data_IF_932076715935
#
_entry.id   IF_932076715935
#
_cell.length_a   1.000
_cell.length_b   1.000
_cell.length_c   1.000
_cell.angle_alpha   90.00
_cell.angle_beta   90.00
_cell.angle_gamma   90.00
#
_symmetry.space_group_name_H-M   'P 1'
#
loop_
_entity.id
_entity.type
_entity.pdbx_description
1 polymer ?
#
# COMPACT_ATOMS: atom_id res chain seq x y z
N UNK A 1 -26.29 38.46 20.43
CA UNK A 1 -27.58 38.68 19.48
C UNK A 1 -28.60 38.25 20.20
N UNK A 2 -29.43 37.64 19.54
CA UNK A 2 -30.67 37.02 20.18
C UNK A 2 -30.41 35.49 20.15
N UNK A 3 -30.12 34.70 21.10
CA UNK A 3 -29.54 33.17 21.08
C UNK A 3 -30.63 32.48 20.26
N UNK A 4 -29.36 31.50 19.02
CA UNK A 4 -30.03 31.08 18.08
C UNK A 4 -30.50 29.81 17.98
N UNK A 5 -29.88 28.85 19.35
CA UNK A 5 -30.04 27.66 19.73
C UNK A 5 -29.76 27.10 20.98
N UNK A 6 -30.82 26.76 21.92
CA UNK A 6 -30.67 27.40 23.66
C UNK A 6 -30.08 25.95 24.08
N UNK A 7 -29.34 26.07 24.95
CA UNK A 7 -28.51 25.05 25.44
C UNK A 7 -29.24 23.96 26.04
N UNK A 8 -29.74 23.33 26.29
CA UNK A 8 -30.92 22.53 26.80
C UNK A 8 -31.44 21.22 25.96
N UNK A 9 -31.57 20.36 26.33
CA UNK A 9 -32.81 19.24 25.62
C UNK A 9 -33.97 19.48 24.67
N UNK A 10 -34.19 20.59 25.27
CA UNK A 10 -35.64 21.40 24.48
C UNK A 10 -34.88 22.64 23.07
N UNK A 11 -33.74 22.29 22.68
CA UNK A 11 -33.12 23.19 21.74
C UNK A 11 -34.14 22.67 20.52
N UNK A 12 -34.02 23.43 19.62
CA UNK A 12 -34.80 23.30 17.62
C UNK A 12 -33.54 23.49 17.20
N UNK A 13 -32.40 23.05 17.58
CA UNK A 13 -31.34 22.58 16.90
C UNK A 13 -31.23 21.63 16.13
N UNK A 14 -31.51 21.15 15.09
CA UNK A 14 -31.44 19.67 14.77
C UNK A 14 -29.87 19.52 13.46
N UNK A 15 -29.09 18.42 13.79
CA UNK A 15 -28.22 17.92 12.98
C UNK A 15 -28.27 16.57 12.38
N UNK A 16 -28.60 16.28 11.04
CA UNK A 16 -28.52 14.71 10.60
C UNK A 16 -27.14 14.20 9.86
N UNK A 17 -26.91 13.16 10.78
CA UNK A 17 -26.42 12.38 10.42
C UNK A 17 -25.35 12.46 8.43
N UNK A 18 -24.38 12.64 8.14
CA UNK A 18 -24.02 12.96 6.75
C UNK A 18 -23.87 14.34 6.58
N UNK A 19 -24.67 15.47 7.23
CA UNK A 19 -24.61 16.74 7.07
C UNK A 19 -23.84 17.56 7.51
N UNK A 20 -24.09 19.19 7.46
CA UNK A 20 -23.34 19.91 8.51
C UNK A 20 -24.16 20.97 8.46
N UNK A 21 -24.42 21.72 9.57
CA UNK A 21 -25.64 22.98 9.89
C UNK A 21 -24.38 24.07 10.27
N UNK A 22 -24.38 25.51 9.89
CA UNK A 22 -23.79 26.63 10.85
C UNK A 22 -24.83 26.97 11.63
N UNK A 23 -23.92 27.84 12.49
CA UNK A 23 -24.60 28.24 13.82
C UNK A 23 -23.64 29.49 14.12
N UNK A 24 -23.78 30.11 14.99
CA UNK A 24 -23.41 31.77 15.65
C UNK A 24 -23.47 31.90 16.93
N UNK A 25 -22.17 31.59 17.72
CA UNK A 25 -21.92 31.59 18.99
C UNK A 25 -21.95 33.29 19.34
N UNK A 26 -23.17 33.68 20.30
CA UNK A 26 -23.76 35.30 20.41
C UNK A 26 -22.86 35.81 21.43
N UNK A 27 -22.45 34.92 22.88
CA UNK A 27 -21.82 35.71 23.40
C UNK A 27 -20.91 34.44 23.85
N UNK A 28 -19.93 35.08 25.02
CA UNK A 28 -18.66 34.18 26.00
C UNK A 28 -19.21 33.19 27.06
N UNK A 29 -20.38 33.31 27.32
CA UNK A 29 -20.99 32.03 28.25
C UNK A 29 -22.33 31.61 26.83
N UNK A 30 -22.43 31.67 25.84
CA UNK A 30 -23.24 31.42 24.56
C UNK A 30 -23.09 29.55 24.63
N UNK A 31 -23.85 28.90 24.38
CA UNK A 31 -23.73 27.35 23.92
C UNK A 31 -25.14 27.21 22.72
N UNK A 32 -24.61 26.35 21.99
CA UNK A 32 -25.94 26.20 20.76
C UNK A 32 -26.15 24.42 20.64
N UNK A 33 -26.91 23.91 21.33
CA UNK A 33 -27.48 22.68 21.03
C UNK A 33 -27.79 21.97 20.19
N UNK A 34 -27.70 21.02 19.51
CA UNK A 34 -28.10 20.26 18.56
C UNK A 34 -28.57 18.57 18.79
N UNK A 35 -29.72 18.44 18.35
CA UNK A 35 -30.13 16.83 18.54
C UNK A 35 -29.79 16.44 17.33
N UNK A 36 -29.02 15.28 17.45
CA UNK A 36 -28.63 14.00 16.52
C UNK A 36 -29.13 12.88 16.65
N UNK A 37 -29.81 11.89 15.58
CA UNK A 37 -30.76 10.68 16.60
C UNK A 37 -29.30 9.79 15.88
N UNK A 38 -28.46 8.80 16.80
CA UNK A 38 -27.21 7.77 16.43
C UNK A 38 -27.94 6.52 16.64
N UNK A 39 -27.48 5.15 16.11
CA UNK A 39 -27.58 3.76 16.17
C UNK A 39 -26.56 3.49 17.31
N UNK A 40 -27.00 2.79 18.00
CA UNK A 40 -26.10 1.98 18.79
C UNK A 40 -25.21 0.44 18.00
N UNK A 41 -24.08 0.82 18.28
CA UNK A 41 -22.47 0.36 17.24
C UNK A 41 -22.10 1.01 16.19
N UNK A 42 -22.73 1.94 15.71
CA UNK A 42 -22.30 2.44 14.52
C UNK A 42 -21.37 3.70 14.99
N UNK A 43 -19.81 3.79 14.91
CA UNK A 43 -18.70 4.96 15.08
C UNK A 43 -19.69 6.08 14.32
N UNK A 44 -19.51 7.32 14.71
CA UNK A 44 -19.55 8.46 14.30
C UNK A 44 -18.37 9.34 14.41
N UNK A 45 -18.02 10.53 13.76
CA UNK A 45 -17.28 11.85 14.36
C UNK A 45 -17.96 13.07 14.42
N UNK A 46 -18.09 13.95 14.87
CA UNK A 46 -18.48 14.86 15.13
C UNK A 46 -17.34 16.15 14.89
N UNK A 47 -17.49 17.16 14.27
CA UNK A 47 -16.89 18.08 14.00
C UNK A 47 -16.83 19.57 14.25
N UNK A 48 -16.51 20.77 15.27
CA UNK A 48 -16.82 21.79 15.31
C UNK A 48 -15.44 22.42 14.49
N UNK A 49 -16.40 23.06 13.36
CA UNK A 49 -15.38 23.96 12.76
C UNK A 49 -15.18 25.45 13.23
N UNK A 50 -14.44 26.27 13.13
CA UNK A 50 -14.10 27.30 13.33
C UNK A 50 -13.22 28.05 12.59
N UNK A 51 -12.32 29.31 12.68
CA UNK A 51 -11.22 29.63 11.77
C UNK A 51 -10.27 28.90 11.24
N UNK A 52 -9.67 28.19 12.26
CA UNK A 52 -8.65 26.63 11.52
C UNK A 52 -9.17 26.25 10.65
N UNK A 53 -10.30 26.01 10.41
CA UNK A 53 -10.95 25.35 8.83
C UNK A 53 -11.67 26.36 7.69
N UNK A 54 -12.22 27.57 8.08
CA UNK A 54 -13.45 28.14 7.70
C UNK A 54 -12.11 28.98 7.32
N UNK A 55 -11.87 30.24 7.48
CA UNK A 55 -10.68 30.86 7.12
C UNK A 55 -11.72 32.05 6.86
N UNK A 56 -12.56 32.62 7.15
CA UNK A 56 -13.75 33.70 6.82
C UNK A 56 -13.52 34.59 8.04
N UNK A 57 -13.98 36.03 7.91
CA UNK A 57 -14.20 36.69 8.86
C UNK A 57 -15.26 36.03 10.21
N UNK A 58 -14.68 36.79 11.51
CA UNK A 58 -16.01 36.59 12.54
C UNK A 58 -15.70 35.47 12.47
N UNK A 59 -15.10 33.86 11.97
CA UNK A 59 -15.26 32.34 12.70
C UNK A 59 -15.02 32.37 13.94
N UNK A 60 -15.54 31.24 14.55
CA UNK A 60 -15.23 31.16 16.18
C UNK A 60 -13.53 30.98 16.27
N UNK A 61 -12.77 31.43 16.97
CA UNK A 61 -11.31 31.36 16.87
C UNK A 61 -11.30 30.12 17.31
N UNK A 62 -11.75 29.94 18.41
CA UNK A 62 -11.04 27.72 19.54
C UNK A 62 -12.17 27.69 19.36
N UNK A 63 -13.25 26.70 18.70
CA UNK A 63 -14.41 26.13 19.03
C UNK A 63 -14.57 25.12 20.46
N UNK A 64 -15.03 24.67 20.90
CA UNK A 64 -15.46 23.44 21.77
C UNK A 64 -16.39 22.81 21.89
N UNK A 65 -16.23 21.41 22.40
CA UNK A 65 -17.47 20.25 21.52
C UNK A 65 -17.97 19.56 22.30
N UNK A 66 -19.05 19.35 22.96
CA UNK A 66 -18.82 18.78 24.02
C UNK A 66 -20.20 17.82 23.81
N UNK A 67 -20.18 16.61 23.64
CA UNK A 67 -21.30 15.26 23.80
C UNK A 67 -22.00 15.13 24.87
N UNK A 68 -23.01 15.09 24.39
CA UNK A 68 -24.50 14.58 25.69
C UNK A 68 -25.22 13.31 25.09
N UNK A 69 -25.82 13.11 26.25
CA UNK A 69 -26.63 12.29 26.31
C UNK A 69 -27.80 12.56 25.92
N UNK A 70 -28.59 11.71 26.01
CA UNK A 70 -30.56 11.63 25.72
C UNK A 70 -31.17 12.91 27.26
N UNK A 71 -30.45 12.98 28.14
CA UNK A 71 -30.80 13.65 29.17
C UNK A 71 -30.22 14.93 29.76
N UNK A 72 -29.09 15.08 28.64
CA UNK A 72 -28.22 16.40 28.57
C UNK A 72 -27.15 16.28 29.15
N UNK A 73 -26.99 15.16 30.08
CA UNK A 73 -25.34 14.66 30.70
C UNK A 73 -24.04 15.04 29.67
N UNK A 74 -22.77 15.12 29.80
CA UNK A 74 -22.20 15.22 29.53
C UNK A 74 -21.58 14.14 29.53
N UNK A 75 -21.08 13.33 28.12
CA UNK A 75 -20.31 11.93 27.94
C UNK A 75 -19.12 12.31 27.67
N UNK A 76 -18.51 13.33 26.68
CA UNK A 76 -17.63 13.78 26.34
C UNK A 76 -17.25 14.99 26.08
N UNK A 77 -16.05 15.53 25.96
CA UNK A 77 -15.85 17.03 25.97
C UNK A 77 -14.40 16.98 24.85
N UNK A 78 -14.51 17.97 23.82
CA UNK A 78 -12.91 18.40 23.31
C UNK A 78 -13.17 20.23 23.11
N UNK A 79 -12.00 20.52 22.78
CA UNK A 79 -11.55 21.68 23.06
C UNK A 79 -10.36 22.15 21.86
N UNK A 80 -9.55 20.90 21.37
CA UNK A 80 -8.60 21.25 20.38
C UNK A 80 -8.76 19.76 19.53
N UNK A 81 -9.40 18.94 19.38
CA UNK A 81 -9.42 17.36 18.75
C UNK A 81 -9.78 17.91 17.51
N UNK A 82 -9.62 19.03 16.37
CA UNK A 82 -10.09 19.42 15.16
C UNK A 82 -8.14 19.68 14.83
N UNK A 83 -8.45 20.17 13.19
CA UNK A 83 -7.28 20.82 12.42
C UNK A 83 -6.92 22.31 13.26
N UNK A 84 -6.35 22.50 13.61
CA UNK A 84 -5.66 23.71 14.24
C UNK A 84 -5.92 23.61 15.98
N UNK A 85 -6.95 24.73 16.70
CA UNK A 85 -7.95 24.96 17.38
C UNK A 85 -9.39 24.57 17.08
N UNK A 86 -9.76 23.69 16.48
CA UNK A 86 -10.81 22.93 16.01
C UNK A 86 -11.28 21.76 16.97
N UNK A 87 -12.46 21.93 16.96
CA UNK A 87 -13.16 20.40 17.99
C UNK A 87 -13.43 18.98 17.17
N UNK A 88 -13.00 18.00 18.00
CA UNK A 88 -13.64 17.08 17.47
C UNK A 88 -13.96 16.00 18.43
N UNK A 89 -14.64 14.93 18.34
CA UNK A 89 -15.20 13.93 19.41
C UNK A 89 -15.56 12.46 17.99
N UNK A 90 -15.06 11.57 18.15
CA UNK A 90 -15.16 10.14 17.86
C UNK A 90 -16.71 9.51 19.33
N UNK A 91 -17.32 8.65 18.42
CA UNK A 91 -18.05 7.97 19.53
C UNK A 91 -18.82 7.10 19.08
N UNK A 92 -18.87 5.63 19.52
CA UNK A 92 -19.84 4.54 19.34
C UNK A 92 -20.49 4.86 20.13
N UNK A 93 -22.37 4.90 19.76
CA UNK A 93 -23.15 4.75 21.41
C UNK A 93 -23.60 3.27 21.31
N UNK A 94 -23.58 3.21 22.52
CA UNK A 94 -24.02 1.42 23.34
C UNK A 94 -25.64 1.63 22.87
N UNK A 95 -26.49 2.70 22.97
CA UNK A 95 -28.04 2.63 22.51
C UNK A 95 -28.48 3.59 21.28
N UNK A 96 -29.49 3.05 20.98
CA UNK A 96 -29.60 4.11 19.71
C UNK A 96 -30.47 4.98 20.26
N UNK A 97 -30.87 6.39 19.94
CA UNK A 97 -31.56 7.39 20.61
C UNK A 97 -31.11 8.89 20.11
N UNK A 98 -31.26 9.85 20.87
CA UNK A 98 -31.13 11.37 20.88
C UNK A 98 -29.85 11.44 21.17
N UNK A 99 -28.98 11.88 21.01
CA UNK A 99 -27.84 12.54 21.91
C UNK A 99 -28.10 14.12 21.17
N UNK A 100 -27.21 14.91 21.87
CA UNK A 100 -27.05 16.46 21.93
C UNK A 100 -25.21 16.59 21.64
N UNK A 101 -25.45 17.35 20.62
CA UNK A 101 -23.82 18.33 20.37
C UNK A 101 -24.29 19.48 21.05
N UNK A 102 -23.23 19.64 21.91
CA UNK A 102 -23.12 21.41 22.36
C UNK A 102 -21.98 21.86 21.66
N UNK A 103 -22.25 22.76 20.84
CA UNK A 103 -21.30 24.00 20.15
C UNK A 103 -20.87 25.17 21.27
N UNK A 104 -19.69 25.21 21.51
CA UNK A 104 -19.66 26.57 22.27
C UNK A 104 -17.90 26.92 21.81
N UNK A 105 -17.38 28.06 22.80
CA UNK A 105 -16.08 28.38 22.77
C UNK A 105 -15.34 27.91 24.05
N UNK A 106 -14.20 27.80 23.97
CA UNK A 106 -13.19 27.27 24.96
C UNK A 106 -13.37 27.77 26.60
N UNK A 107 -13.76 28.77 26.43
CA UNK A 107 -13.23 29.70 27.56
C UNK A 107 -11.85 30.19 28.10
N UNK A 108 -10.97 29.91 27.29
CA UNK A 108 -9.00 29.77 27.35
C UNK A 108 -9.58 31.13 26.80
N UNK A 109 -9.23 32.38 26.67
CA UNK A 109 -8.54 33.25 26.99
C UNK A 109 -8.51 33.84 25.39
N UNK A 110 -8.26 35.07 25.32
CA UNK A 110 -8.11 36.48 24.30
C UNK A 110 -6.64 36.33 24.14
N UNK A 111 -6.83 35.20 23.25
CA UNK A 111 -5.24 34.80 22.54
C UNK A 111 -4.86 34.71 21.63
N UNK A 112 -3.70 35.01 20.85
CA UNK A 112 -3.38 35.73 19.64
C UNK A 112 -3.09 34.24 18.45
N UNK A 113 -4.52 34.35 17.20
CA UNK A 113 -4.61 33.57 16.12
C UNK A 113 -3.32 34.13 15.48
N UNK A 114 -2.18 33.42 15.27
CA UNK A 114 -1.33 33.47 13.99
C UNK A 114 -2.03 33.24 12.89
N UNK A 115 -2.06 34.20 11.69
CA UNK A 115 -2.51 33.66 10.36
C UNK A 115 -1.54 32.76 10.03
N UNK A 116 -1.47 32.13 8.81
CA UNK A 116 -0.21 31.42 7.99
C UNK A 116 0.52 32.41 7.60
N UNK A 117 0.19 33.82 7.43
CA UNK A 117 1.07 34.66 6.86
C UNK A 117 1.69 35.82 8.29
N UNK A 118 1.32 35.59 9.36
CA UNK A 118 2.09 36.06 10.48
C UNK A 118 1.16 37.50 10.72
N UNK A 119 0.10 37.25 10.24
CA UNK A 119 -1.06 38.37 10.87
C UNK A 119 -1.71 38.51 11.85
N UNK A 120 -1.86 39.13 13.23
CA UNK A 120 -2.84 38.81 14.35
C UNK A 120 -4.10 38.79 13.90
N UNK A 121 -4.69 37.71 14.50
CA UNK A 121 -6.13 37.75 14.28
C UNK A 121 -6.70 37.66 15.76
N UNK A 122 -7.58 38.43 16.55
CA UNK A 122 -8.22 38.09 17.43
C UNK A 122 -8.68 36.83 17.91
N UNK A 123 -8.74 36.16 19.03
CA UNK A 123 -9.94 35.20 18.87
C UNK A 123 -11.07 35.52 19.64
N UNK A 124 -12.33 36.01 18.74
CA UNK A 124 -13.62 36.36 19.85
C UNK A 124 -14.39 35.04 20.63
N UNK A 125 -14.46 35.48 21.38
CA UNK A 125 -15.10 34.17 22.00
C UNK A 125 -16.64 33.98 21.52
N UNK A 126 -16.77 34.70 20.41
CA UNK A 126 -18.15 34.89 19.26
C UNK A 126 -17.60 34.42 17.99
N UNK A 127 -18.92 33.40 17.16
CA UNK A 127 -18.02 33.53 15.59
C UNK A 127 -19.27 32.85 15.06
N UNK A 128 -18.88 32.68 14.05
CA UNK A 128 -19.64 31.61 13.06
C UNK A 128 -18.94 30.37 12.91
N UNK A 129 -19.29 29.37 13.47
CA UNK A 129 -19.09 27.40 13.30
C UNK A 129 -19.76 26.96 12.09
N UNK A 130 -19.15 25.48 12.29
CA UNK A 130 -19.84 24.98 11.19
C UNK A 130 -19.53 23.36 12.37
N UNK A 131 -20.60 22.75 12.58
CA UNK A 131 -20.88 21.61 12.93
C UNK A 131 -21.22 20.50 12.23
N UNK A 132 -20.33 18.83 11.94
CA UNK A 132 -20.97 18.03 11.42
C UNK A 132 -20.91 16.91 11.73
N UNK A 133 -21.74 15.75 11.44
CA UNK A 133 -21.56 14.67 12.02
C UNK A 133 -21.67 13.44 10.82
N UNK A 134 -20.81 12.77 10.94
CA UNK A 134 -20.25 11.69 9.78
C UNK A 134 -20.63 10.30 10.71
N UNK A 135 -21.13 9.12 9.85
CA UNK A 135 -20.96 7.88 10.48
C UNK A 135 -19.64 7.37 9.80
N UNK A 136 -18.78 6.90 10.61
CA UNK A 136 -17.65 6.51 9.95
C UNK A 136 -17.72 4.68 9.99
N UNK A 137 -16.88 4.32 8.88
CA UNK A 137 -16.75 3.05 9.00
C UNK A 137 -15.12 2.26 9.30
N UNK A 138 -15.05 2.20 10.66
CA UNK A 138 -13.82 2.03 11.63
C UNK A 138 -13.68 0.67 10.91
N UNK A 139 -12.23 0.63 10.84
CA UNK A 139 -11.61 -0.84 10.55
C UNK A 139 -11.45 -1.18 11.87
N UNK A 140 -10.69 -0.63 13.07
CA UNK A 140 -10.24 -0.93 14.43
C UNK A 140 -10.22 -0.37 15.67
N UNK A 141 -11.73 -0.57 16.27
CA UNK A 141 -11.68 0.38 17.13
C UNK A 141 -10.68 0.29 18.14
N UNK A 142 -10.67 1.29 18.77
CA UNK A 142 -10.09 2.13 19.76
C UNK A 142 -9.94 1.17 21.27
N UNK A 143 -10.78 0.03 21.45
CA UNK A 143 -11.19 -0.56 22.49
C UNK A 143 -10.15 -2.44 22.41
N UNK A 144 -10.16 -2.70 23.23
CA UNK A 144 -10.06 -4.32 23.43
C UNK A 144 -10.75 -5.26 23.01
N UNK A 145 -11.77 -4.75 22.13
CA UNK A 145 -12.97 -5.51 21.50
C UNK A 145 -12.60 -5.47 19.95
N UNK A 146 -10.83 -4.53 19.76
CA UNK A 146 -10.60 -5.00 18.50
C UNK A 146 -10.40 -6.14 18.12
N UNK A 147 -10.73 -6.37 16.36
CA UNK A 147 -10.04 -7.46 15.43
C UNK A 147 -9.13 -7.29 15.40
N UNK A 148 -8.36 -6.11 15.47
CA UNK A 148 -7.03 -5.88 14.78
C UNK A 148 -5.76 -6.85 15.54
N UNK A 149 -5.22 -7.99 14.97
CA UNK A 149 -3.89 -8.32 15.65
C UNK A 149 -2.89 -8.19 14.58
N UNK A 150 -1.69 -8.01 15.63
CA UNK A 150 -0.20 -8.51 15.16
C UNK A 150 0.74 -9.28 15.44
N UNK A 151 0.56 -9.76 14.87
CA UNK A 151 1.36 -11.38 14.74
C UNK A 151 2.83 -11.12 14.41
N UNK A 152 3.64 -11.93 15.17
CA UNK A 152 4.97 -11.89 14.97
C UNK A 152 5.51 -11.96 13.50
N UNK A 153 6.39 -11.17 12.86
CA UNK A 153 6.01 -11.79 11.58
C UNK A 153 5.32 -11.02 10.52
N UNK A 154 4.41 -10.83 10.80
CA UNK A 154 3.32 -9.74 10.24
C UNK A 154 3.41 -8.49 9.92
N UNK A 155 2.95 -7.85 8.78
CA UNK A 155 2.46 -6.76 8.83
C UNK A 155 0.24 -6.64 9.28
N UNK A 156 0.81 -5.85 9.96
CA UNK A 156 -0.90 -5.24 10.14
C UNK A 156 -1.08 -3.57 9.20
N UNK A 157 -1.88 -3.74 8.18
CA UNK A 157 -2.39 -2.67 7.98
C UNK A 157 -4.09 -1.38 8.33
N UNK A 158 -4.38 -0.41 8.40
CA UNK A 158 -5.49 -0.31 8.94
C UNK A 158 -5.17 1.68 8.21
N UNK A 159 -6.50 1.90 8.34
CA UNK A 159 -6.79 3.44 8.21
C UNK A 159 -6.71 4.25 9.15
N UNK A 160 -6.37 5.58 9.55
CA UNK A 160 -7.11 6.86 10.49
C UNK A 160 -8.15 7.24 9.23
N UNK A 161 -9.55 7.16 9.57
CA UNK A 161 -10.63 7.75 8.73
C UNK A 161 -11.11 9.02 8.92
N UNK A 162 -10.50 9.28 10.20
CA UNK A 162 -11.07 11.06 10.68
C UNK A 162 -9.94 11.18 11.60
N UNK A 163 -9.89 12.25 11.97
CA UNK A 163 -9.04 12.99 12.57
C UNK A 163 -9.35 12.69 14.37
N UNK A 164 -8.00 11.92 15.32
CA UNK A 164 -8.16 11.94 16.41
C UNK A 164 -8.85 10.01 16.46
N UNK A 165 -8.91 9.42 15.28
CA UNK A 165 -9.18 8.40 15.25
C UNK A 165 -7.44 7.37 16.04
N UNK A 166 -8.25 5.85 16.28
CA UNK A 166 -6.80 5.22 17.01
C UNK A 166 -7.65 3.62 17.04
N UNK A 167 -6.47 3.15 16.23
CA UNK A 167 -7.09 1.81 16.04
C UNK A 167 -5.87 0.88 16.38
N UNK A 168 -6.31 -0.09 17.19
CA UNK A 168 -5.88 -0.62 18.43
C UNK A 168 -5.72 -2.28 17.49
N UNK A 169 -4.11 -2.44 18.12
CA UNK A 169 -4.11 -4.12 17.04
C UNK A 169 -3.41 -4.70 18.36
N UNK A 170 -4.03 -5.85 18.87
CA UNK A 170 -3.57 -6.90 19.93
C UNK A 170 -2.85 -7.67 19.65
N UNK A 171 -1.47 -7.45 20.22
CA UNK A 171 0.10 -8.40 20.34
C UNK A 171 0.26 -9.32 21.47
N UNK A 172 0.71 -10.29 21.39
CA UNK A 172 1.17 -11.24 22.85
C UNK A 172 2.55 -11.59 22.81
N UNK A 173 3.15 -10.51 24.15
CA UNK A 173 4.44 -10.25 24.37
C UNK A 173 4.91 -10.91 25.55
N UNK A 174 5.94 -11.55 25.57
CA UNK A 174 6.80 -12.59 26.72
C UNK A 174 7.48 -11.74 27.49
N UNK A 175 7.77 -11.49 28.80
CA UNK A 175 8.38 -11.61 29.63
C UNK A 175 9.93 -11.03 29.56
N UNK A 176 10.91 -10.18 30.04
CA UNK A 176 12.19 -10.26 29.20
C UNK A 176 12.79 -10.22 27.87
N UNK A 177 11.77 -10.14 27.11
CA UNK A 177 11.99 -10.12 25.43
C UNK A 177 11.99 -8.53 25.26
N UNK A 178 12.92 -8.08 24.86
CA UNK A 178 12.23 -6.76 23.91
C UNK A 178 12.30 -7.11 22.62
N UNK A 179 11.28 -6.16 22.05
CA UNK A 179 10.61 -6.08 21.00
C UNK A 179 10.56 -4.78 20.44
N UNK A 180 10.67 -4.84 19.09
CA UNK A 180 10.55 -3.43 18.07
C UNK A 180 9.71 -3.02 17.37
N UNK A 181 8.81 -2.36 16.91
CA UNK A 181 7.39 -2.11 16.32
C UNK A 181 7.51 -1.02 15.72
N UNK A 182 7.49 -1.00 14.06
CA UNK A 182 7.78 -0.31 13.15
C UNK A 182 6.29 0.53 12.81
N UNK A 183 6.00 1.48 12.65
CA UNK A 183 4.69 2.21 12.08
C UNK A 183 4.66 3.36 10.99
N UNK A 184 4.73 2.85 9.77
CA UNK A 184 5.21 3.75 8.82
C UNK A 184 4.22 4.32 7.65
N UNK A 185 4.27 5.31 7.29
CA UNK A 185 2.99 6.29 6.62
C UNK A 185 3.53 6.53 5.74
N UNK A 186 3.64 7.91 5.04
CA UNK A 186 3.69 8.43 3.97
C UNK A 186 5.64 8.58 3.51
N UNK A 187 6.30 8.68 4.30
CA UNK A 187 7.45 8.57 4.01
C UNK A 187 8.46 7.67 4.26
N UNK A 188 7.99 6.44 4.06
CA UNK A 188 8.06 4.95 3.34
C UNK A 188 7.39 4.65 2.68
N UNK A 189 6.55 5.17 2.02
CA UNK A 189 5.67 5.08 0.84
C UNK A 189 4.78 3.85 1.36
N UNK A 190 4.63 3.73 2.70
CA UNK A 190 4.00 2.40 3.36
C UNK A 190 2.22 2.88 3.69
N UNK A 191 2.21 4.21 3.32
CA UNK A 191 0.90 4.40 3.78
C UNK A 191 0.56 5.99 3.62
N UNK A 192 -0.47 6.58 3.27
CA UNK A 192 -0.84 7.65 3.32
C UNK A 192 -0.68 8.59 4.62
N UNK A 193 -0.48 7.72 5.86
CA UNK A 193 -0.46 9.40 7.10
C UNK A 193 0.82 9.66 7.22
N UNK A 194 0.68 11.14 7.18
CA UNK A 194 1.88 11.67 7.48
C UNK A 194 2.39 11.63 8.43
N UNK A 195 2.11 11.64 9.88
CA UNK A 195 2.67 11.18 11.29
C UNK A 195 2.31 10.55 12.18
N UNK A 196 2.74 9.29 11.48
CA UNK A 196 2.00 8.21 12.33
C UNK A 196 2.72 8.03 13.88
N UNK A 197 1.86 7.60 15.03
CA UNK A 197 1.80 7.61 16.03
C UNK A 197 2.16 6.33 16.77
N UNK A 198 2.58 5.91 17.62
CA UNK A 198 2.21 4.87 17.86
C UNK A 198 2.34 4.70 19.67
N UNK A 199 1.38 4.34 20.32
CA UNK A 199 1.20 3.85 21.80
C UNK A 199 1.20 2.22 21.66
N UNK A 200 1.92 1.90 23.20
CA UNK A 200 2.27 0.86 23.32
C UNK A 200 1.18 0.53 24.86
N UNK A 201 -0.09 -0.32 25.21
CA UNK A 201 -0.65 0.16 26.16
C UNK A 201 -0.78 -1.37 26.47
N UNK A 202 -0.73 -1.40 28.16
CA UNK A 202 -0.86 -2.22 28.91
C UNK A 202 -2.41 -3.08 29.37
N UNK A 203 -3.26 -3.47 29.03
CA UNK A 203 -4.74 -3.97 29.02
C UNK A 203 -4.97 -4.05 30.23
N UNK A 204 -4.54 -3.65 31.29
CA UNK A 204 -4.80 -4.03 32.99
C UNK A 204 -4.96 -2.64 33.63
N UNK A 205 -3.45 -1.73 33.64
CA UNK A 205 -3.79 -0.45 34.02
C UNK A 205 -3.38 0.58 33.08
N UNK A 206 -3.67 0.45 31.11
CA UNK A 206 -3.44 1.51 30.89
C UNK A 206 -1.55 2.27 30.68
N UNK A 207 -0.71 1.61 31.38
CA UNK A 207 0.93 2.21 31.13
C UNK A 207 1.14 2.30 29.89
N UNK A 208 1.36 3.67 29.34
CA UNK A 208 1.60 4.14 27.59
C UNK A 208 3.20 3.88 27.90
N UNK A 209 3.27 3.08 27.01
CA UNK A 209 4.90 3.38 26.16
C UNK A 209 4.51 4.31 25.04
N UNK A 210 5.32 5.36 24.16
CA UNK A 210 4.66 6.20 23.29
C UNK A 210 5.69 6.32 22.15
N UNK A 211 5.96 6.68 20.88
CA UNK A 211 6.83 6.89 20.37
C UNK A 211 6.39 7.61 18.75
N UNK A 212 6.72 8.89 18.69
CA UNK A 212 5.90 9.66 17.64
C UNK A 212 7.13 9.32 16.04
N UNK A 213 8.96 10.16 16.11
CA UNK A 213 9.10 10.33 15.44
C UNK A 213 10.79 8.96 15.90
N UNK A 214 10.56 8.03 15.73
CA UNK A 214 11.56 6.73 16.04
C UNK A 214 12.15 6.37 14.69
N UNK A 215 11.33 6.58 13.40
CA UNK A 215 11.88 5.71 12.61
C UNK A 215 11.81 6.83 11.44
N UNK A 216 12.20 6.17 10.22
CA UNK A 216 12.44 6.96 8.81
C UNK A 216 11.63 8.12 8.82
N UNK A 217 12.13 9.91 8.99
CA UNK A 217 10.86 10.72 8.68
C UNK A 217 10.12 10.81 10.15
N UNK A 218 9.10 11.24 9.65
CA UNK A 218 7.92 10.89 11.14
C UNK A 218 7.14 9.97 11.26
N UNK A 219 7.74 8.73 10.78
CA UNK A 219 7.58 7.08 11.15
C UNK A 219 7.79 7.21 12.54
N UNK A 220 6.76 5.80 13.18
CA UNK A 220 7.48 5.77 14.57
C UNK A 220 8.36 4.62 14.58
N UNK A 221 8.93 4.28 15.54
CA UNK A 221 10.08 3.19 15.96
C UNK A 221 9.54 2.64 17.60
N UNK A 222 8.77 1.92 17.90
CA UNK A 222 9.04 1.29 19.60
C UNK A 222 9.78 0.68 20.04
N UNK A 223 10.46 0.39 21.03
CA UNK A 223 11.17 -0.35 21.41
C UNK A 223 10.73 -0.99 22.61
N UNK A 224 10.29 -1.72 23.36
CA UNK A 224 9.87 -2.36 24.69
C UNK A 224 10.53 -3.68 25.20
N UNK A 225 10.26 -3.98 26.43
CA UNK A 225 10.50 -4.78 27.07
C UNK A 225 9.84 -5.42 28.61
N UNK A 226 8.46 -6.16 28.34
CA UNK A 226 7.37 -6.58 28.93
C UNK A 226 8.38 -6.96 29.86
N UNK A 227 7.81 -6.58 31.60
CA UNK A 227 7.93 -7.37 32.46
C UNK A 227 6.89 -8.80 33.22
N UNK A 228 6.20 -8.57 31.90
CA UNK A 228 5.07 -9.70 32.04
C UNK A 228 4.29 -10.21 31.01
N UNK A 229 4.25 -11.48 30.76
CA UNK A 229 4.02 -11.67 29.52
C UNK A 229 2.49 -12.11 29.69
N UNK A 230 1.68 -11.07 28.40
CA UNK A 230 0.12 -10.75 28.14
C UNK A 230 -0.04 -10.71 26.67
N UNK A 231 -1.24 -10.70 26.58
CA UNK A 231 -1.47 -9.53 25.72
C UNK A 231 -1.27 -8.13 25.92
N UNK A 232 -0.93 -7.14 25.23
CA UNK A 232 -0.87 -5.80 24.85
C UNK A 232 -1.26 -5.19 23.55
N UNK A 233 -1.52 -3.82 23.51
CA UNK A 233 -2.44 -2.98 22.56
C UNK A 233 -1.53 -2.27 22.44
N UNK A 234 -1.19 -2.31 20.83
CA UNK A 234 -0.97 -1.16 19.80
C UNK A 234 -1.82 0.16 19.54
N UNK A 235 -1.67 1.16 19.90
CA UNK A 235 -3.08 1.65 18.79
C UNK A 235 -1.66 2.94 18.14
N UNK A 236 -2.37 2.96 17.08
CA UNK A 236 -1.93 3.59 16.39
C UNK A 236 -2.87 5.00 16.03
N UNK A 237 -2.23 6.29 15.74
CA UNK A 237 -2.77 7.39 15.65
C UNK A 237 -2.05 8.63 15.02
N UNK A 238 -2.72 9.54 14.77
CA UNK A 238 -2.15 10.87 14.37
C UNK A 238 -1.69 11.95 14.96
N UNK A 239 -0.80 12.22 15.60
CA UNK A 239 -1.26 13.60 16.21
C UNK A 239 -1.13 14.94 15.17
N UNK A 240 -2.16 15.77 15.74
CA UNK A 240 -3.35 16.76 15.09
C UNK A 240 -3.62 16.42 14.18
N UNK A 241 -4.68 15.69 14.41
CA UNK A 241 -5.93 14.92 13.33
C UNK A 241 -5.37 14.20 11.79
N UNK A 242 -4.07 14.41 11.71
CA UNK A 242 -3.66 13.39 10.68
C UNK A 242 -4.66 12.28 10.32
N UNK A 243 -5.24 12.19 9.03
CA UNK A 243 -5.51 10.80 8.72
C UNK A 243 -4.74 9.87 7.41
N UNK A 244 -4.88 8.82 7.39
CA UNK A 244 -4.66 8.14 6.01
C UNK A 244 -4.24 6.59 6.61
N UNK A 245 -4.01 5.95 5.64
CA UNK A 245 -3.33 4.34 5.74
C UNK A 245 -2.12 4.25 6.35
N UNK A 246 -1.49 3.49 6.97
CA UNK A 246 -0.38 3.25 7.47
C UNK A 246 -0.30 1.46 7.98
N UNK A 247 0.97 1.09 7.89
CA UNK A 247 1.13 -0.08 8.17
C UNK A 247 2.34 -0.18 9.52
N UNK A 248 1.91 -1.40 10.13
CA UNK A 248 2.52 -1.70 11.44
C UNK A 248 2.96 -3.05 11.38
N UNK A 249 4.14 -3.26 11.90
CA UNK A 249 5.23 -4.86 12.42
C UNK A 249 5.57 -4.51 13.36
N UNK A 250 5.91 -5.66 13.72
CA UNK A 250 7.22 -6.10 14.75
C UNK A 250 8.15 -6.53 13.64
N UNK A 251 9.69 -5.72 14.27
CA UNK A 251 10.95 -5.76 13.53
C UNK A 251 11.05 -7.04 14.19
N UNK A 252 11.68 -8.16 13.83
CA UNK A 252 12.58 -9.35 14.38
C UNK A 252 14.00 -8.78 13.90
N UNK A 253 15.50 -9.42 14.44
CA UNK A 253 16.44 -9.72 13.66
C UNK A 253 16.55 -10.20 12.62
N UNK A 254 16.95 -9.75 11.52
CA UNK A 254 16.96 -10.85 10.55
C UNK A 254 18.27 -11.28 10.93
N UNK A 255 18.85 -12.33 9.26
CA UNK A 255 19.71 -12.67 9.14
C UNK A 255 20.53 -12.81 8.07
N UNK A 256 22.31 -13.64 8.30
CA UNK A 256 22.78 -12.75 6.93
C UNK A 256 22.55 -14.31 6.16
N UNK A 257 22.34 -14.69 4.78
CA UNK A 257 22.03 -16.23 4.73
C UNK A 257 23.33 -15.86 2.79
N UNK A 258 23.86 -16.91 2.83
CA UNK A 258 25.19 -17.27 2.13
C UNK A 258 25.13 -18.26 1.43
N UNK A 259 24.69 -18.53 0.00
CA UNK A 259 24.95 -19.61 -0.82
C UNK A 259 26.43 -20.18 -1.18
N UNK A 260 26.45 -21.07 -2.03
CA UNK A 260 27.86 -21.31 -2.79
C UNK A 260 27.41 -21.36 -4.40
N UNK A 261 28.28 -22.31 -4.85
CA UNK A 261 28.76 -22.34 -6.32
C UNK A 261 27.44 -23.27 -7.04
N UNK A 262 26.40 -23.93 -6.39
CA UNK A 262 25.14 -24.76 -6.70
C UNK A 262 24.40 -24.23 -6.37
N UNK A 263 23.11 -25.17 -7.07
CA UNK A 263 21.94 -24.29 -6.91
C UNK A 263 21.44 -25.05 -5.28
N UNK A 264 21.46 -23.45 -4.36
CA UNK A 264 20.65 -23.22 -3.31
C UNK A 264 19.55 -23.04 -3.23
N UNK A 265 18.84 -23.60 -1.73
CA UNK A 265 17.19 -23.08 -1.68
C UNK A 265 17.84 -22.24 -0.25
N UNK A 266 17.38 -21.14 -0.11
CA UNK A 266 17.67 -19.92 0.93
C UNK A 266 15.97 -19.75 1.29
N UNK A 267 15.90 -20.23 2.58
CA UNK A 267 14.55 -19.53 3.46
C UNK A 267 15.36 -18.64 4.65
N UNK A 268 14.55 -17.79 4.53
CA UNK A 268 14.90 -16.61 5.73
C UNK A 268 13.82 -16.60 7.05
N UNK A 269 13.73 -15.76 7.95
CA UNK A 269 13.14 -15.57 9.07
C UNK A 269 12.00 -14.70 9.14
N UNK A 270 11.38 -14.17 9.83
CA UNK A 270 10.54 -12.77 9.55
C UNK A 270 11.19 -11.63 9.86
N UNK A 271 12.61 -11.78 9.97
CA UNK A 271 12.87 -10.39 9.96
C UNK A 271 13.91 -10.12 8.55
N UNK A 272 14.56 -8.52 8.26
CA UNK A 272 14.78 -8.09 7.98
C UNK A 272 15.99 -8.89 7.19
N UNK A 273 16.16 -9.80 6.48
CA UNK A 273 17.42 -10.75 5.95
C UNK A 273 18.40 -10.00 5.26
N UNK A 274 19.29 -10.76 4.84
CA UNK A 274 20.22 -10.56 3.48
C UNK A 274 20.89 -11.58 2.70
N UNK A 275 20.30 -11.83 1.48
CA UNK A 275 20.45 -13.23 1.03
C UNK A 275 21.79 -13.01 -0.24
N UNK A 276 22.86 -13.80 -0.16
CA UNK A 276 23.72 -13.86 -1.13
C UNK A 276 23.84 -15.51 -1.85
N UNK A 277 23.74 -15.63 -2.67
CA UNK A 277 22.76 -16.43 -3.55
C UNK A 277 23.92 -17.20 -4.07
N UNK A 278 24.95 -16.24 -5.09
CA UNK A 278 25.88 -16.99 -5.45
C UNK A 278 26.36 -17.26 -6.93
N UNK A 279 26.60 -18.08 -6.98
CA UNK A 279 26.59 -19.50 -8.17
C UNK A 279 25.76 -20.35 -8.58
N UNK A 280 24.66 -20.65 -9.29
CA UNK A 280 23.80 -21.39 -9.53
C UNK A 280 22.40 -20.80 -9.88
N UNK A 281 21.43 -21.58 -9.93
CA UNK A 281 20.43 -20.97 -10.30
C UNK A 281 19.47 -21.29 -9.04
N UNK A 282 19.08 -19.94 -8.33
CA UNK A 282 18.82 -20.34 -6.44
C UNK A 282 17.61 -19.91 -6.60
N UNK A 283 16.62 -20.59 -5.70
CA UNK A 283 15.57 -20.61 -5.10
C UNK A 283 15.68 -19.91 -3.70
N UNK A 284 15.20 -18.41 -3.61
CA UNK A 284 15.44 -17.38 -2.16
C UNK A 284 13.62 -17.36 -1.88
N UNK A 285 13.54 -17.67 -0.92
CA UNK A 285 12.28 -16.67 -0.14
C UNK A 285 12.97 -16.17 0.92
N UNK A 286 12.99 -14.82 0.91
CA UNK A 286 12.77 -14.05 2.25
C UNK A 286 12.16 -14.07 3.33
N UNK A 287 10.44 -14.10 2.88
CA UNK A 287 9.24 -14.31 4.13
C UNK A 287 9.22 -12.85 4.43
N UNK A 288 8.91 -12.75 5.81
CA UNK A 288 8.11 -11.52 6.27
C UNK A 288 9.66 -10.68 6.82
N UNK A 289 9.26 -9.69 6.35
CA UNK A 289 10.97 -8.93 6.60
C UNK A 289 10.70 -7.55 5.74
N UNK A 290 11.89 -6.79 5.57
CA UNK A 290 12.42 -5.95 4.41
C UNK A 290 13.54 -6.65 4.06
N UNK A 291 13.43 -7.57 3.22
CA UNK A 291 14.27 -8.25 2.52
C UNK A 291 15.40 -7.87 1.49
N UNK A 292 16.55 -8.17 1.33
CA UNK A 292 17.41 -8.10 0.40
C UNK A 292 17.98 -9.38 -0.17
N UNK A 293 17.19 -9.94 -1.37
CA UNK A 293 17.31 -11.33 -2.34
C UNK A 293 18.53 -10.48 -3.48
N UNK A 294 19.77 -10.99 -3.12
CA UNK A 294 20.62 -11.16 -4.04
C UNK A 294 20.98 -13.21 -4.71
N UNK A 295 20.94 -13.12 -6.18
CA UNK A 295 20.58 -13.89 -6.60
C UNK A 295 22.24 -14.68 -6.95
N UNK A 296 22.20 -13.77 -7.88
CA UNK A 296 24.13 -13.92 -8.29
C UNK A 296 23.97 -14.29 -10.04
N UNK A 297 25.16 -15.34 -10.12
CA UNK A 297 25.00 -15.85 -11.16
C UNK A 297 24.33 -16.75 -11.33
N UNK A 298 23.62 -16.86 -12.52
CA UNK A 298 22.82 -18.22 -12.89
C UNK A 298 20.98 -17.37 -13.31
N UNK A 299 20.04 -18.30 -13.14
CA UNK A 299 18.75 -18.13 -12.98
C UNK A 299 18.08 -17.96 -11.97
N UNK A 300 17.98 -16.81 -11.28
CA UNK A 300 17.45 -17.33 -10.10
C UNK A 300 16.06 -17.27 -9.61
N UNK A 301 15.77 -17.34 -9.10
CA UNK A 301 14.07 -17.76 -8.30
C UNK A 301 13.86 -17.07 -7.01
N UNK A 302 12.99 -15.70 -6.64
CA UNK A 302 12.41 -14.99 -5.57
C UNK A 302 11.31 -15.99 -5.40
N UNK A 303 10.47 -16.72 -4.50
CA UNK A 303 9.48 -17.10 -4.37
C UNK A 303 8.88 -16.28 -3.38
N UNK A 304 7.00 -16.24 -3.62
CA UNK A 304 6.24 -15.30 -2.98
C UNK A 304 5.31 -16.88 -2.59
N UNK A 305 4.15 -16.59 -1.24
CA UNK A 305 3.28 -16.90 -0.77
C UNK A 305 1.88 -17.15 -1.23
N UNK A 306 1.56 -15.53 -1.35
CA UNK A 306 0.53 -15.18 -2.21
C UNK A 306 0.39 -15.42 -3.97
N UNK A 307 -0.91 -14.55 -4.20
CA UNK A 307 -1.23 -14.50 -5.61
C UNK A 307 -0.37 -13.63 -6.07
N UNK A 308 0.26 -13.27 -7.34
CA UNK A 308 0.79 -12.09 -8.00
C UNK A 308 -0.42 -10.44 -8.14
N UNK A 309 -1.51 -10.74 -7.81
CA UNK A 309 -2.22 -9.95 -7.72
C UNK A 309 -1.94 -9.30 -6.14
N UNK A 310 -1.90 -10.11 -5.07
CA UNK A 310 -1.40 -9.46 -3.75
C UNK A 310 -0.05 -8.95 -3.57
N UNK A 311 0.15 -8.54 -4.95
CA UNK A 311 1.98 -7.93 -4.91
C UNK A 311 1.94 -7.07 -5.59
N UNK A 312 2.25 -5.72 -5.28
CA UNK A 312 3.16 -4.33 -6.13
C UNK A 312 5.11 -5.10 -6.69
N UNK A 313 5.10 -5.48 -7.57
CA UNK A 313 6.03 -5.11 -8.55
C UNK A 313 6.79 -3.92 -9.02
N UNK A 314 7.62 -3.65 -8.70
CA UNK A 314 8.19 -2.41 -9.11
C UNK A 314 9.77 -2.13 -9.69
N UNK A 315 10.25 -2.20 -10.95
CA UNK A 315 11.81 -2.27 -11.64
C UNK A 315 12.23 -0.62 -10.98
N UNK A 316 13.16 -0.79 -10.23
CA UNK A 316 13.69 0.30 -9.85
C UNK A 316 15.74 0.04 -10.34
N UNK A 317 15.77 1.00 -11.88
CA UNK A 317 17.35 0.30 -12.40
C UNK A 317 17.14 -0.92 -12.91
N UNK A 318 18.41 -1.61 -11.94
CA UNK A 318 19.00 -2.99 -12.08
C UNK A 318 18.12 -3.69 -11.20
N UNK A 319 17.27 -3.50 -9.91
CA UNK A 319 16.81 -3.86 -8.65
C UNK A 319 15.02 -4.12 -9.30
N UNK A 320 14.70 -4.91 -8.48
CA UNK A 320 13.23 -5.17 -8.31
C UNK A 320 12.59 -4.75 -6.57
N UNK A 321 11.51 -3.82 -6.14
CA UNK A 321 11.24 -4.05 -5.33
C UNK A 321 9.72 -5.05 -5.56
N UNK A 322 9.46 -5.55 -4.62
CA UNK A 322 8.31 -6.60 -4.30
C UNK A 322 7.55 -6.53 -2.91
N UNK A 323 6.52 -6.14 -3.63
CA UNK A 323 5.69 -5.22 -1.94
C UNK A 323 4.85 -6.30 -1.96
N UNK A 324 4.38 -7.44 -0.96
CA UNK A 324 3.26 -7.27 -0.19
C UNK A 324 2.10 -6.74 -0.05
N UNK A 325 0.81 -6.44 -0.44
CA UNK A 325 -0.18 -5.03 -0.21
C UNK A 325 -1.42 -5.55 0.88
N UNK A 326 -0.61 -6.61 1.30
CA UNK A 326 -1.23 -7.90 2.67
C UNK A 326 -0.61 -9.12 3.05
N UNK A 327 -0.99 -9.56 3.90
CA UNK A 327 -0.10 -11.26 4.12
C UNK A 327 1.54 -10.94 4.50
N UNK A 328 1.99 -12.56 4.64
CA UNK A 328 3.68 -12.49 5.42
C UNK A 328 4.67 -12.21 4.46
N UNK A 329 4.37 -11.63 3.45
CA UNK A 329 5.86 -11.65 2.47
C UNK A 329 6.65 -10.14 2.22
N UNK A 330 6.29 -9.79 3.40
CA UNK A 330 7.02 -8.35 3.44
C UNK A 330 6.99 -7.15 2.58
N UNK A 331 8.36 -6.39 2.31
CA UNK A 331 9.24 -6.03 1.29
C UNK A 331 10.34 -6.16 0.79
N UNK A 332 10.48 -6.71 -0.59
CA UNK A 332 11.86 -6.71 -1.21
C UNK A 332 12.71 -6.48 -2.00
N UNK A 333 13.77 -6.16 -1.89
CA UNK A 333 14.59 -5.70 -2.70
C UNK A 333 15.17 -6.91 -3.57
N UNK A 334 15.23 -6.95 -4.65
CA UNK A 334 15.72 -7.81 -5.28
C UNK A 334 16.73 -7.37 -6.25
N UNK A 335 18.37 -8.17 -6.07
CA UNK A 335 19.33 -8.02 -7.62
C UNK A 335 19.80 -9.20 -8.48
N UNK A 336 20.35 -9.27 -9.42
CA UNK A 336 20.54 -10.34 -9.73
C UNK A 336 19.35 -11.60 -9.45
N UNK A 337 18.07 -11.67 -9.56
CA UNK A 337 16.82 -12.11 -9.90
C UNK A 337 15.83 -12.63 -10.87
N UNK A 338 15.62 -13.40 -11.68
CA UNK A 338 15.38 -13.34 -13.20
C UNK A 338 13.96 -14.36 -13.18
N UNK A 339 13.90 -14.64 -11.83
CA UNK A 339 12.51 -15.11 -11.69
C UNK A 339 11.38 -14.76 -10.29
N UNK A 340 9.86 -14.48 -10.61
CA UNK A 340 9.64 -14.31 -9.72
C UNK A 340 8.48 -15.33 -9.64
N UNK A 341 8.10 -16.05 -8.52
CA UNK A 341 7.31 -17.19 -8.35
C UNK A 341 6.33 -16.89 -7.27
N UNK A 342 4.63 -17.27 -8.04
CA UNK A 342 3.46 -16.38 -7.16
C UNK A 342 3.11 -18.08 -6.99
N UNK A 343 1.93 -18.13 -5.97
CA UNK A 343 0.78 -18.96 -5.53
C UNK A 343 0.40 -19.79 -7.13
N UNK A 344 0.43 -18.41 -7.83
CA UNK A 344 -0.39 -18.46 -8.82
C UNK A 344 -0.40 -18.33 -10.63
N UNK A 345 1.27 -17.86 -10.49
CA UNK A 345 1.45 -17.73 -11.87
C UNK A 345 3.14 -17.09 -11.17
N UNK A 346 4.23 -17.31 -11.94
CA UNK A 346 5.19 -16.73 -12.59
C UNK A 346 5.40 -15.56 -13.52
N UNK A 347 6.62 -14.73 -12.88
CA UNK A 347 7.18 -13.92 -13.65
C UNK A 347 8.65 -14.24 -14.16
N UNK A 348 8.95 -13.68 -15.43
CA UNK A 348 10.19 -13.60 -15.57
C UNK A 348 10.50 -11.93 -16.27
N UNK A 349 12.04 -11.68 -15.56
CA UNK A 349 12.43 -10.44 -15.77
C UNK A 349 14.22 -10.34 -16.26
N UNK A 350 14.52 -10.99 -17.03
CA UNK A 350 15.75 -11.15 -17.79
C UNK A 350 15.03 -11.59 -19.32
N UNK A 351 14.54 -9.62 -19.94
CA UNK A 351 14.41 -8.96 -20.88
C UNK A 351 15.65 -8.92 -22.30
N UNK A 352 17.07 -9.09 -21.55
CA UNK A 352 18.15 -8.76 -22.17
C UNK A 352 18.50 -10.48 -22.34
N UNK A 353 17.90 -11.27 -21.53
CA UNK A 353 18.29 -13.07 -21.91
C UNK A 353 17.15 -13.49 -22.05
N UNK A 354 16.82 -14.70 -21.33
CA UNK A 354 15.81 -16.18 -22.04
C UNK A 354 14.70 -15.00 -21.95
N UNK A 355 14.26 -14.68 -21.28
CA UNK A 355 12.67 -13.99 -21.45
C UNK A 355 12.11 -13.15 -22.87
N UNK A 356 13.25 -12.30 -22.89
CA UNK A 356 13.22 -11.56 -24.08
C UNK A 356 13.33 -12.32 -25.50
N UNK A 357 14.08 -13.41 -25.45
CA UNK A 357 14.57 -14.43 -26.38
C UNK A 357 13.05 -15.47 -26.81
N UNK A 358 12.35 -15.66 -25.66
CA UNK A 358 10.90 -16.16 -26.02
C UNK A 358 10.39 -15.14 -26.04
N UNK A 359 10.09 -13.71 -25.77
CA UNK A 359 9.24 -13.27 -26.46
C UNK A 359 9.17 -12.79 -27.99
N UNK A 360 10.36 -12.43 -27.92
CA UNK A 360 10.43 -12.32 -29.42
C UNK A 360 10.16 -13.21 -30.57
N UNK A 361 10.70 -14.61 -30.33
CA UNK A 361 10.35 -15.65 -30.96
C UNK A 361 9.05 -15.92 -30.92
N UNK A 362 8.12 -15.73 -29.89
CA UNK A 362 6.30 -15.93 -29.72
C UNK A 362 6.30 -14.88 -30.73
N UNK A 363 6.56 -13.30 -30.58
CA UNK A 363 6.19 -12.31 -31.27
C UNK A 363 6.80 -12.69 -33.21
N UNK A 364 7.54 -13.37 -33.49
CA UNK A 364 8.07 -13.87 -34.74
C UNK A 364 7.57 -14.58 -35.53
N UNK A 365 7.15 -16.20 -34.95
CA UNK A 365 6.38 -17.26 -35.07
C UNK A 365 5.33 -17.31 -34.82
N UNK A 366 4.69 -16.91 -33.92
CA UNK A 366 3.23 -16.76 -33.31
C UNK A 366 2.56 -15.61 -33.45
N UNK A 367 3.10 -14.51 -33.95
CA UNK A 367 2.52 -13.37 -34.03
C UNK A 367 2.31 -12.49 -32.74
N UNK A 368 2.25 -11.24 -32.08
CA UNK A 368 2.50 -10.12 -31.32
C UNK A 368 2.04 -10.63 -29.37
N UNK A 369 0.56 -11.06 -30.15
CA UNK A 369 -0.50 -11.75 -28.83
C UNK A 369 -0.16 -13.04 -28.26
N UNK A 370 1.12 -13.75 -29.10
CA UNK A 370 1.60 -14.85 -28.18
C UNK A 370 2.08 -14.54 -26.84
N UNK A 371 3.21 -13.51 -26.94
CA UNK A 371 3.94 -13.04 -25.92
C UNK A 371 3.17 -13.49 -23.94
N UNK A 372 1.52 -13.43 -24.81
CA UNK A 372 0.35 -13.27 -23.67
C UNK A 372 -0.34 -14.82 -22.77
N UNK A 373 0.55 -15.62 -23.68
CA UNK A 373 0.14 -17.14 -23.89
C UNK A 373 1.34 -17.72 -23.28
N UNK A 374 0.99 -17.96 -21.24
CA UNK A 374 1.59 -18.35 -20.52
C UNK A 374 2.22 -19.93 -20.66
N UNK A 375 1.25 -20.55 -21.03
CA UNK A 375 2.10 -21.30 -21.52
C UNK A 375 2.93 -21.83 -22.56
N UNK A 376 2.98 -21.02 -23.86
CA UNK A 376 3.78 -21.08 -24.95
C UNK A 376 5.47 -20.34 -23.76
N UNK A 377 5.24 -19.32 -23.12
CA UNK A 377 5.99 -18.59 -22.36
C UNK A 377 7.02 -19.62 -21.78
N UNK A 378 6.20 -20.29 -21.13
CA UNK A 378 6.67 -20.84 -20.14
C UNK A 378 7.49 -22.34 -20.74
N UNK A 379 7.09 -22.88 -21.89
CA UNK A 379 7.22 -24.11 -23.11
C UNK A 379 8.93 -23.06 -23.40
N UNK A 380 8.98 -22.43 -24.06
CA UNK A 380 9.82 -21.44 -24.31
C UNK A 380 11.00 -20.84 -23.10
N UNK A 381 10.63 -20.62 -22.00
CA UNK A 381 11.67 -20.55 -20.99
C UNK A 381 12.28 -22.18 -20.75
N UNK A 382 10.93 -23.21 -20.20
CA UNK A 382 11.78 -24.26 -20.50
C UNK A 382 12.92 -24.67 -20.87
N UNK A 383 12.91 -24.23 -22.47
CA UNK A 383 14.83 -24.80 -23.61
C UNK A 383 15.61 -23.94 -23.47
N UNK A 384 15.23 -22.63 -23.06
CA UNK A 384 16.19 -21.96 -23.22
C UNK A 384 17.05 -21.95 -21.72
N UNK A 385 16.37 -22.42 -20.41
CA UNK A 385 16.63 -22.15 -19.44
C UNK A 385 17.37 -23.50 -19.06
N UNK A 386 16.93 -24.71 -20.08
CA UNK A 386 17.59 -25.88 -20.39
C UNK A 386 19.15 -25.56 -20.93
N UNK A 387 19.03 -24.81 -21.41
CA UNK A 387 20.50 -24.78 -22.59
C UNK A 387 19.85 -24.76 -24.04
N UNK A 388 19.01 -25.05 -24.53
CA UNK A 388 19.11 -24.61 -26.24
C UNK A 388 18.92 -23.36 -26.26
N UNK A 389 19.60 -23.34 -27.58
CA UNK A 389 19.83 -21.78 -28.13
C UNK A 389 18.92 -21.20 -28.98
N UNK A 390 19.15 -19.87 -29.23
CA UNK A 390 18.19 -19.11 -29.64
C UNK A 390 17.95 -19.61 -30.96
N UNK A 391 18.77 -20.37 -32.08
CA UNK A 391 18.34 -20.29 -33.13
C UNK A 391 17.72 -21.71 -33.09
N UNK A 392 18.18 -22.80 -32.48
CA UNK A 392 16.96 -24.19 -32.24
C UNK A 392 15.75 -23.84 -31.51
N UNK A 393 15.58 -23.08 -30.64
CA UNK A 393 14.03 -22.40 -30.72
C UNK A 393 13.84 -21.77 -31.71
N UNK A 394 14.34 -21.34 -32.30
CA UNK A 394 13.44 -20.54 -33.26
C UNK A 394 13.14 -21.62 -34.25
N UNK A 395 14.30 -22.72 -34.64
CA UNK A 395 13.55 -23.29 -35.54
C UNK A 395 12.60 -24.60 -35.33
N UNK A 396 11.93 -24.67 -33.92
CA UNK A 396 11.10 -25.36 -33.35
C UNK A 396 10.21 -24.60 -33.31
N UNK A 397 9.65 -23.38 -33.05
CA UNK A 397 8.99 -22.76 -33.00
C UNK A 397 8.28 -22.31 -34.08
N UNK A 398 9.05 -22.35 -35.08
CA UNK A 398 8.29 -22.34 -36.38
C UNK A 398 8.15 -23.32 -37.31
N UNK A 399 8.58 -24.56 -37.16
CA UNK A 399 8.27 -26.11 -37.11
C UNK A 399 6.91 -26.15 -36.47
N UNK A 400 6.00 -26.00 -35.18
CA UNK A 400 5.50 -25.87 -34.54
C UNK A 400 3.90 -25.22 -34.85
N UNK A 401 4.41 -24.05 -35.97
CA UNK A 401 3.89 -22.78 -36.92
C UNK A 401 3.26 -23.68 -37.98
N UNK A 402 3.70 -24.38 -38.40
CA UNK A 402 3.24 -25.47 -39.26
C UNK A 402 3.78 -25.17 -40.55
N UNK A 403 5.20 -24.34 -40.83
CA UNK A 403 5.83 -23.42 -41.70
C UNK A 403 7.18 -24.31 -42.42
N UNK A 404 6.43 -25.27 -43.21
CA UNK A 404 7.91 -26.46 -43.34
C UNK A 404 8.40 -26.24 -44.76
N UNK A 405 8.19 -25.46 -45.57
CA UNK A 405 8.60 -24.82 -46.70
C UNK A 405 9.57 -23.47 -46.84
N UNK A 406 10.42 -23.31 -47.48
CA UNK A 406 10.84 -22.00 -47.77
C UNK A 406 9.90 -20.44 -47.68
N UNK A 407 8.81 -20.92 -48.60
CA UNK A 407 7.95 -19.87 -48.72
C UNK A 407 6.99 -19.54 -47.54
N UNK A 408 6.40 -20.81 -47.08
CA UNK A 408 5.78 -20.42 -45.49
C UNK A 408 6.56 -20.11 -44.95
N UNK A 409 7.79 -20.55 -44.36
CA UNK A 409 8.81 -19.93 -43.50
C UNK A 409 8.73 -18.46 -44.01
N UNK A 410 8.78 -17.59 -44.87
CA UNK A 410 9.16 -16.30 -45.19
C UNK A 410 7.50 -15.86 -45.08
N UNK A 411 7.04 -16.16 -45.47
CA UNK A 411 5.33 -15.56 -45.20
C UNK A 411 4.74 -15.77 -43.91
N UNK A 412 5.09 -16.75 -43.04
CA UNK A 412 4.51 -16.46 -41.60
C UNK A 412 5.23 -15.15 -41.10
N UNK A 413 6.58 -15.56 -40.71
CA UNK A 413 8.08 -14.49 -40.32
C UNK A 413 7.45 -12.78 -40.42
N UNK A 414 6.84 -12.87 -41.80
CA UNK A 414 6.82 -11.26 -42.59
C UNK A 414 5.60 -11.15 -41.80
N UNK A 415 4.65 -12.13 -42.06
CA UNK A 415 2.94 -11.31 -41.66
C UNK A 415 2.95 -11.35 -39.97
N UNK A 416 3.77 -11.95 -39.28
CA UNK A 416 3.44 -12.05 -37.84
C UNK A 416 4.28 -10.45 -37.45
N UNK A 417 5.89 -10.05 -37.62
CA UNK A 417 6.74 -8.83 -37.64
C UNK A 417 5.93 -7.63 -38.31
N UNK A 418 5.63 -8.05 -39.62
CA UNK A 418 5.24 -6.63 -40.50
C UNK A 418 3.60 -6.38 -40.49
N UNK A 419 3.00 -7.53 -40.27
CA UNK A 419 1.14 -7.37 -40.13
C UNK A 419 0.64 -7.23 -41.79
N UNK A 420 1.28 -8.27 -42.36
CA UNK A 420 0.91 -8.31 -44.16
C UNK A 420 1.62 -9.45 -44.68
N UNK A 421 0.99 -10.09 -45.65
CA UNK A 421 1.68 -11.13 -46.58
C UNK A 421 2.29 -10.48 -47.66
N UNK A 422 3.84 -11.03 -47.73
CA UNK A 422 4.94 -10.26 -48.56
C UNK A 422 4.77 -10.58 -50.04
N UNK A 423 4.84 -9.41 -50.36
CA UNK A 423 4.69 -9.87 -51.96
C UNK A 423 5.23 -10.64 -52.51
N UNK A 424 5.81 -11.23 -53.64
CA UNK A 424 6.57 -12.34 -54.43
C UNK A 424 8.34 -11.97 -54.59
N UNK A 425 8.04 -10.55 -54.73
CA UNK A 425 9.50 -9.73 -54.77
C UNK A 425 9.93 -9.40 -53.58
N UNK A 426 9.21 -8.79 -52.28
CA UNK A 426 9.72 -8.98 -50.92
C UNK A 426 9.89 -9.95 -50.16
N UNK A 427 9.45 -11.47 -50.45
CA UNK A 427 9.53 -12.54 -50.38
C UNK A 427 11.17 -13.07 -50.79
N UNK A 428 11.17 -13.22 -52.12
CA UNK A 428 12.37 -13.29 -52.66
C UNK A 428 13.49 -13.51 -52.21
N UNK A 429 14.34 -12.06 -51.54
CA UNK A 429 15.54 -12.07 -50.82
C UNK A 429 15.48 -13.11 -49.67
N UNK A 430 14.80 -13.52 -49.02
CA UNK A 430 14.70 -14.11 -47.62
C UNK A 430 14.35 -15.96 -48.10
N UNK A 431 13.66 -16.35 -49.31
CA UNK A 431 14.00 -17.35 -50.04
C UNK A 431 15.34 -18.03 -50.04
N UNK A 432 15.71 -16.87 -51.01
CA UNK A 432 16.72 -17.16 -51.60
C UNK A 432 18.32 -17.31 -50.62
N UNK A 433 17.62 -16.76 -49.50
CA UNK A 433 18.87 -16.77 -48.22
C UNK A 433 18.55 -18.50 -47.52
N UNK A 434 17.32 -18.67 -47.35
CA UNK A 434 17.28 -20.37 -47.07
C UNK A 434 17.43 -21.20 -48.35
N UNK A 435 17.26 -21.16 -48.97
CA UNK A 435 17.64 -21.87 -50.57
C UNK A 435 19.26 -22.10 -50.61
N UNK A 436 20.24 -21.14 -50.07
CA UNK A 436 21.35 -20.81 -50.12
C UNK A 436 22.32 -21.22 -48.54
N UNK A 437 21.45 -21.90 -47.79
CA UNK A 437 22.10 -22.42 -47.04
C UNK A 437 21.80 -22.07 -45.52
N UNK A 438 21.16 -20.58 -45.52
CA UNK A 438 20.86 -20.34 -44.05
C UNK A 438 19.86 -20.89 -43.35
N UNK A 439 19.81 -21.59 -42.44
CA UNK A 439 19.33 -22.24 -41.62
C UNK A 439 17.58 -21.26 -41.25
N UNK A 440 16.31 -22.29 -41.16
CA UNK A 440 15.09 -21.51 -40.72
C UNK A 440 15.20 -21.13 -39.16
N UNK A 441 15.92 -21.35 -38.58
CA UNK A 441 16.09 -21.22 -37.22
C UNK A 441 16.82 -19.84 -37.22
N UNK A 442 18.45 -19.40 -38.07
CA UNK A 442 19.18 -18.18 -38.11
C UNK A 442 17.57 -16.75 -38.70
N UNK A 443 16.94 -17.99 -39.82
CA UNK A 443 15.96 -16.45 -40.84
C UNK A 443 14.94 -16.27 -39.47
N UNK A 444 14.74 -17.20 -38.77
CA UNK A 444 13.94 -16.85 -37.59
C UNK A 444 14.44 -16.00 -36.46
N UNK A 445 15.97 -15.78 -36.18
CA UNK A 445 16.35 -14.87 -35.09
C UNK A 445 16.66 -13.41 -35.98
N UNK A 446 17.00 -13.61 -37.11
CA UNK A 446 17.01 -12.53 -37.77
C UNK A 446 15.15 -11.55 -37.75
N UNK A 447 14.13 -12.59 -37.92
CA UNK A 447 12.97 -11.58 -37.71
C UNK A 447 12.53 -11.11 -36.39
N UNK A 448 12.84 -11.93 -35.39
CA UNK A 448 12.72 -12.00 -33.72
C UNK A 448 13.40 -10.54 -33.46
N UNK A 449 14.08 -10.18 -33.76
CA UNK A 449 15.45 -9.49 -33.70
C UNK A 449 14.91 -7.94 -34.31
N UNK A 450 14.20 -7.95 -35.32
CA UNK A 450 13.89 -6.51 -35.62
C UNK A 450 13.22 -5.80 -34.50
N UNK A 451 13.21 -4.02 -35.00
CA UNK A 451 12.90 -3.37 -34.06
C UNK A 451 11.35 -3.28 -34.37
N UNK A 452 11.08 -3.83 -35.33
CA UNK A 452 9.22 -3.86 -35.79
C UNK A 452 9.06 -4.94 -34.67
N UNK A 453 9.54 -6.12 -34.71
CA UNK A 453 8.64 -7.18 -33.63
C UNK A 453 8.89 -6.78 -32.57
N UNK A 454 10.34 -6.29 -32.05
CA UNK A 454 10.37 -5.44 -30.63
C UNK A 454 9.13 -4.65 -30.21
N UNK A 455 8.63 -3.83 -31.19
CA UNK A 455 7.79 -2.89 -30.79
C UNK A 455 6.50 -3.62 -30.77
N UNK A 456 6.36 -4.40 -31.54
CA UNK A 456 4.81 -5.12 -31.79
C UNK A 456 4.46 -5.65 -30.45
N UNK A 457 5.40 -5.99 -29.83
CA UNK A 457 5.20 -7.26 -28.74
C UNK A 457 5.49 -6.39 -27.65
N UNK A 458 5.58 -5.16 -27.74
CA UNK A 458 5.69 -4.07 -26.46
C UNK A 458 7.20 -4.69 -25.56
N UNK A 459 8.47 -5.07 -26.18
CA UNK A 459 9.42 -5.48 -25.52
C UNK A 459 9.96 -4.46 -24.26
N UNK A 460 8.96 -2.98 -24.51
CA UNK A 460 9.75 -2.05 -23.57
C UNK A 460 8.84 -2.31 -22.66
N UNK A 461 7.47 -2.57 -22.60
CA UNK A 461 6.80 -2.33 -21.71
C UNK A 461 6.96 -4.11 -20.57
N UNK A 462 7.45 -5.04 -21.86
CA UNK A 462 7.76 -6.40 -20.76
C UNK A 462 8.92 -6.01 -20.20
N UNK A 463 10.16 -5.18 -20.56
CA UNK A 463 10.93 -5.07 -19.35
C UNK A 463 10.62 -3.90 -17.92
N UNK A 464 9.95 -3.52 -18.12
CA UNK A 464 9.23 -2.61 -16.78
C UNK A 464 8.22 -4.20 -15.97
N UNK A 465 7.31 -4.57 -17.25
CA UNK A 465 6.60 -5.69 -16.35
C UNK A 465 6.69 -7.15 -16.03
N UNK A 466 7.84 -7.91 -16.67
CA UNK A 466 7.97 -8.97 -16.69
C UNK A 466 7.35 -9.61 -17.43
N UNK A 467 7.52 -10.59 -18.32
CA UNK A 467 6.35 -11.64 -18.89
C UNK A 467 6.45 -12.98 -17.75
N UNK A 468 5.03 -13.10 -17.86
CA UNK A 468 4.21 -14.20 -17.37
C UNK A 468 3.70 -15.32 -17.75
N UNK A 469 4.19 -16.10 -16.98
CA UNK A 469 4.17 -17.95 -17.14
C UNK A 469 3.68 -19.13 -16.55
N UNK A 470 3.62 -20.09 -16.46
CA UNK A 470 3.19 -21.19 -15.91
C UNK A 470 4.08 -22.40 -14.96
#
# INVERSE_FOLDING_TARGET
MSDDYSATTATTGRLIVGSSVAGYIEGEDDSDWFAVTLSAGTPYYFALEGWSTLQQSFALGDPALTLRSSTGSQIDRNDDGGIGFNSGISYTPTTSGTYYLDAHNSGYGRGLIFDLSGGTVYSDFIGNYRLSAVAVTDDYPSNTATTGRLTEGQFAGGNIEVPYDEDWFAVTLSAGRTYTFNLEGSDTSQGTLADPYLVLRDGRTFSTVSNDDGGIGLNSLLRYTPTTSATYYLAVRAPTGGTGTYRLFQDTAGETLTGDAGNNILTGTSGSDSFLGMAGNDRLTGGPGRDFLAGGEGIDTAIYSGNHSDYRVTRTGNTLVVEAQGGADGQDTLSQVERLQFADTKLAFDLDGNAGMVAKILGAAFGANAVHNKQFVGIGLSFLDGGMTYEELNALAIDAAGATTPQQVVNLLYTNVVGVVPSPAAAQPFIDMLNNGMTVGALGVLAADTSINATNIDLVGLQLSGIEYL
#
